data_IF_276884398642
#
_entry.id   IF_276884398642
#
_cell.length_a   1.000
_cell.length_b   1.000
_cell.length_c   1.000
_cell.angle_alpha   90.00
_cell.angle_beta   90.00
_cell.angle_gamma   90.00
#
_symmetry.space_group_name_H-M   'P 1'
#
loop_
_entity.id
_entity.type
_entity.pdbx_description
1 polymer ?
#
# COMPACT_ATOMS: atom_id res chain seq x y z
N UNK A 1 24.21 -12.91 -14.21
CA UNK A 1 23.21 -11.32 -13.96
C UNK A 1 24.34 -10.44 -13.22
N UNK A 2 25.38 -10.34 -12.30
CA UNK A 2 26.03 -9.48 -11.81
C UNK A 2 27.05 -8.92 -12.81
N UNK A 3 27.59 -9.75 -13.40
CA UNK A 3 28.75 -9.35 -14.98
C UNK A 3 27.82 -8.56 -15.63
N UNK A 4 26.62 -8.95 -15.51
CA UNK A 4 25.82 -8.13 -16.99
C UNK A 4 25.16 -6.67 -16.43
N UNK A 5 25.21 -6.52 -15.08
CA UNK A 5 24.85 -5.29 -14.77
C UNK A 5 25.92 -4.43 -14.18
N UNK A 6 27.10 -4.97 -14.16
CA UNK A 6 28.47 -4.11 -13.61
C UNK A 6 28.93 -3.20 -14.64
N UNK A 7 28.36 -3.47 -16.36
CA UNK A 7 28.53 -2.58 -17.74
C UNK A 7 27.47 -1.51 -17.44
N UNK A 8 26.65 -1.59 -16.69
CA UNK A 8 25.76 -0.11 -16.60
C UNK A 8 26.16 0.73 -14.99
N UNK A 9 27.12 0.43 -14.73
CA UNK A 9 27.73 1.16 -13.31
C UNK A 9 26.82 0.21 -12.24
N UNK A 10 26.54 -0.77 -11.69
CA UNK A 10 25.89 -1.40 -10.76
C UNK A 10 27.18 -1.87 -10.00
N UNK A 11 27.22 -1.42 -8.66
CA UNK A 11 28.38 -1.74 -8.01
C UNK A 11 28.75 -3.91 -7.32
N UNK A 12 27.06 -3.45 -6.89
CA UNK A 12 27.02 -4.48 -6.20
C UNK A 12 25.33 -5.13 -6.33
N UNK A 13 25.25 -6.04 -6.54
CA UNK A 13 23.51 -6.79 -6.26
C UNK A 13 23.45 -7.69 -4.93
N UNK A 14 22.39 -7.65 -4.15
CA UNK A 14 21.71 -8.69 -3.55
C UNK A 14 20.82 -9.48 -3.82
N UNK A 15 21.16 -10.63 -4.06
CA UNK A 15 20.51 -11.84 -4.63
C UNK A 15 19.26 -12.29 -3.83
N UNK A 16 18.18 -12.20 -4.02
CA UNK A 16 16.52 -12.36 -3.93
C UNK A 16 16.22 -13.93 -3.93
N UNK A 17 16.58 -14.77 -4.64
CA UNK A 17 16.21 -15.78 -5.31
C UNK A 17 17.00 -17.38 -3.81
N UNK A 18 18.03 -16.43 -3.20
CA UNK A 18 18.68 -18.01 -2.03
C UNK A 18 17.80 -17.62 -0.64
N UNK A 19 16.64 -18.02 -0.61
CA UNK A 19 15.76 -17.96 0.22
C UNK A 19 16.80 -18.69 1.69
N UNK A 20 17.78 -19.78 1.38
CA UNK A 20 18.09 -20.81 2.60
C UNK A 20 19.10 -19.77 3.21
N UNK A 21 19.58 -18.46 3.08
CA UNK A 21 20.43 -18.03 4.43
C UNK A 21 19.71 -16.32 4.14
N UNK A 22 19.28 -16.44 5.45
CA UNK A 22 18.54 -15.03 6.04
C UNK A 22 19.63 -14.32 6.27
N UNK A 23 20.40 -13.83 5.60
CA UNK A 23 21.71 -12.50 5.60
C UNK A 23 21.14 -11.66 6.39
N UNK A 24 21.60 -10.83 7.02
CA UNK A 24 21.12 -9.40 7.54
C UNK A 24 21.25 -8.89 6.60
N UNK A 25 21.25 -8.77 5.17
CA UNK A 25 20.97 -8.15 3.84
C UNK A 25 19.57 -8.29 3.29
N UNK A 26 18.78 -8.71 3.73
CA UNK A 26 17.46 -9.51 3.31
C UNK A 26 16.41 -8.70 4.09
N UNK A 27 16.73 -8.14 5.52
CA UNK A 27 15.68 -7.69 6.24
C UNK A 27 15.30 -6.38 5.99
N UNK A 28 15.78 -5.99 4.93
CA UNK A 28 14.91 -4.63 3.89
C UNK A 28 13.84 -5.48 2.95
N UNK A 29 14.22 -6.37 2.60
CA UNK A 29 13.20 -7.02 1.86
C UNK A 29 12.20 -7.96 2.40
N UNK A 30 12.04 -8.35 3.53
CA UNK A 30 11.60 -9.84 3.97
C UNK A 30 9.38 -9.19 3.61
N UNK A 31 8.93 -8.20 3.35
CA UNK A 31 7.88 -8.37 2.54
C UNK A 31 7.46 -8.59 1.55
N UNK A 32 8.93 -8.74 0.20
CA UNK A 32 8.63 -9.43 -0.96
C UNK A 32 9.12 -11.04 -0.60
N UNK A 33 10.14 -10.99 0.27
CA UNK A 33 10.20 -12.58 0.57
C UNK A 33 9.32 -13.52 1.50
N UNK A 34 8.13 -13.30 2.02
CA UNK A 34 7.36 -13.38 3.05
C UNK A 34 6.33 -14.86 2.52
N UNK A 35 6.39 -15.70 3.02
CA UNK A 35 5.74 -16.96 2.50
C UNK A 35 4.36 -16.19 2.11
N UNK A 36 3.91 -15.52 1.87
CA UNK A 36 2.34 -15.31 1.59
C UNK A 36 2.82 -14.91 -0.10
N UNK A 37 3.46 -14.28 -0.18
CA UNK A 37 4.00 -13.66 -1.33
C UNK A 37 4.57 -14.67 -2.37
N UNK A 38 4.95 -15.68 -1.70
CA UNK A 38 5.70 -17.03 -2.21
C UNK A 38 4.32 -17.84 -2.59
N UNK A 39 3.46 -17.99 -2.00
CA UNK A 39 1.62 -18.57 -2.21
C UNK A 39 1.67 -17.92 -3.36
N UNK A 40 0.97 -17.15 -3.21
CA UNK A 40 0.13 -16.05 -4.56
C UNK A 40 1.20 -16.63 -5.99
N UNK A 41 2.44 -17.18 -5.78
CA UNK A 41 3.00 -17.50 -7.05
C UNK A 41 3.13 -16.32 -7.98
N UNK A 42 3.55 -14.75 -7.08
CA UNK A 42 3.87 -13.56 -7.85
C UNK A 42 5.37 -13.74 -8.24
N UNK A 43 5.32 -13.22 -9.69
CA UNK A 43 6.82 -13.12 -10.02
C UNK A 43 7.72 -12.39 -8.88
N UNK A 44 8.72 -12.46 -8.19
CA UNK A 44 9.62 -11.23 -7.79
C UNK A 44 10.53 -11.07 -8.50
N UNK A 45 11.42 -9.92 -8.20
CA UNK A 45 12.63 -9.74 -8.52
C UNK A 45 13.60 -10.81 -8.36
N UNK A 46 14.92 -10.91 -9.04
CA UNK A 46 16.01 -12.11 -9.11
C UNK A 46 16.72 -11.39 -8.02
N UNK A 47 17.64 -9.76 -7.59
CA UNK A 47 17.91 -9.08 -7.24
C UNK A 47 17.38 -8.12 -7.09
N UNK A 48 17.99 -7.17 -5.91
CA UNK A 48 18.26 -5.46 -6.14
C UNK A 48 19.86 -4.99 -6.20
N UNK A 49 20.17 -4.00 -6.70
CA UNK A 49 21.20 -2.99 -6.66
C UNK A 49 20.68 -2.07 -5.98
N UNK A 50 21.68 -1.97 -5.02
CA UNK A 50 21.92 -1.01 -4.03
C UNK A 50 22.73 0.24 -4.03
N UNK A 51 22.41 1.21 -3.55
CA UNK A 51 23.24 2.60 -3.51
C UNK A 51 22.51 2.96 -1.74
N UNK A 52 24.00 2.87 -1.37
CA UNK A 52 24.17 2.79 -0.05
C UNK A 52 22.50 2.22 1.34
N UNK A 53 22.71 1.14 0.48
CA UNK A 53 21.63 0.25 1.48
C UNK A 53 20.16 0.79 1.05
N UNK A 54 20.47 1.48 -0.02
CA UNK A 54 18.77 1.78 -0.58
C UNK A 54 18.67 0.94 -2.46
N UNK A 55 17.40 0.70 -2.42
CA UNK A 55 17.28 0.06 -3.62
C UNK A 55 17.54 1.00 -4.68
N UNK A 56 18.10 0.98 -6.05
CA UNK A 56 18.03 1.45 -7.08
C UNK A 56 17.51 0.93 -8.15
N UNK A 57 17.24 -0.37 -8.50
CA UNK A 57 17.11 -1.02 -9.53
C UNK A 57 16.39 -2.41 -8.76
N UNK A 58 15.34 -2.85 -8.95
CA UNK A 58 15.05 -3.94 -8.75
C UNK A 58 14.97 -5.02 -10.35
N UNK A 59 15.82 -6.12 -10.56
CA UNK A 59 16.07 -6.78 -11.01
C UNK A 59 15.74 -8.22 -11.77
N UNK A 60 15.12 -8.09 -13.19
CA UNK A 60 14.58 -9.69 -13.23
C UNK A 60 15.72 -10.29 -14.35
N UNK A 61 16.27 -11.59 -14.30
CA UNK A 61 16.71 -12.31 -15.23
C UNK A 61 15.97 -12.72 -16.38
N UNK A 62 16.27 -12.33 -17.40
CA UNK A 62 15.16 -13.03 -18.55
C UNK A 62 15.66 -14.11 -18.86
N UNK A 63 16.81 -14.73 -18.57
CA UNK A 63 17.29 -16.41 -18.57
C UNK A 63 16.08 -17.10 -17.88
N UNK A 64 16.09 -16.46 -16.73
CA UNK A 64 15.08 -17.04 -15.54
C UNK A 64 13.34 -17.12 -15.89
N UNK A 65 13.17 -16.75 -17.12
CA UNK A 65 11.81 -16.73 -17.56
C UNK A 65 11.68 -15.04 -17.48
N UNK A 66 10.76 -14.15 -18.53
CA UNK A 66 10.71 -13.14 -18.52
C UNK A 66 8.87 -12.58 -17.86
N UNK A 67 8.57 -11.76 -17.33
CA UNK A 67 7.06 -11.75 -16.66
C UNK A 67 6.15 -11.48 -17.95
N UNK A 68 5.14 -11.63 -18.05
CA UNK A 68 4.36 -10.96 -19.20
C UNK A 68 3.73 -9.63 -18.68
N UNK A 69 2.90 -8.87 -19.26
CA UNK A 69 2.59 -7.64 -19.27
C UNK A 69 1.81 -6.91 -18.33
N UNK A 70 0.74 -8.13 -17.88
CA UNK A 70 0.20 -8.34 -16.82
C UNK A 70 1.06 -8.56 -15.36
N UNK A 71 1.68 -9.32 -15.34
CA UNK A 71 2.65 -9.87 -14.36
C UNK A 71 3.67 -8.32 -13.85
N UNK A 72 4.24 -8.14 -15.01
CA UNK A 72 4.93 -7.03 -14.80
C UNK A 72 4.44 -5.83 -14.36
N UNK A 73 3.10 -5.18 -14.56
CA UNK A 73 2.56 -4.66 -14.03
C UNK A 73 2.06 -3.95 -13.25
N UNK A 74 1.81 -5.48 -12.48
CA UNK A 74 1.62 -6.12 -10.98
C UNK A 74 2.50 -6.11 -9.99
N UNK A 75 3.40 -6.75 -10.47
CA UNK A 75 5.16 -6.37 -9.70
C UNK A 75 5.25 -4.87 -9.31
N UNK A 76 5.35 -3.87 -10.68
CA UNK A 76 5.54 -2.50 -10.64
C UNK A 76 5.01 -1.76 -9.83
N UNK A 77 3.53 -2.09 -9.52
CA UNK A 77 2.99 -1.30 -8.67
C UNK A 77 3.20 -1.94 -6.89
N UNK A 78 3.43 -3.27 -6.64
CA UNK A 78 4.05 -3.83 -5.71
C UNK A 78 5.24 -3.20 -5.40
N UNK A 79 6.20 -3.01 -6.01
CA UNK A 79 7.28 -2.28 -5.83
C UNK A 79 7.35 -0.85 -5.91
N UNK A 80 6.03 -0.15 -6.58
CA UNK A 80 5.83 1.23 -5.92
C UNK A 80 5.59 1.59 -4.61
N UNK A 81 4.70 0.58 -4.22
CA UNK A 81 3.91 0.54 -2.64
C UNK A 81 5.09 0.47 -1.43
N UNK A 82 6.70 0.57 -1.61
CA UNK A 82 7.24 0.41 -1.41
C UNK A 82 7.94 1.71 -0.85
N UNK A 83 7.62 2.71 -1.64
CA UNK A 83 8.19 3.80 -1.72
C UNK A 83 9.39 4.06 -1.94
N UNK A 84 10.27 2.99 -2.51
CA UNK A 84 11.62 2.98 -2.82
C UNK A 84 11.56 4.16 -4.19
N UNK A 85 12.46 5.11 -4.21
CA UNK A 85 12.90 5.66 -5.95
C UNK A 85 14.01 4.86 -6.48
N UNK A 86 13.21 3.75 -7.40
CA UNK A 86 13.95 2.78 -7.69
C UNK A 86 13.21 2.30 -9.14
N UNK A 87 14.05 1.77 -10.02
CA UNK A 87 13.24 0.98 -11.19
C UNK A 87 13.11 -0.54 -11.10
N UNK A 88 12.57 -0.86 -12.42
CA UNK A 88 12.44 -2.35 -12.80
C UNK A 88 13.30 -2.55 -13.53
N UNK A 89 14.19 -3.42 -13.49
CA UNK A 89 14.88 -3.39 -15.06
C UNK A 89 15.00 -5.06 -15.42
N UNK A 90 14.72 -5.17 -16.56
CA UNK A 90 14.70 -6.92 -17.30
C UNK A 90 16.18 -6.61 -17.70
N UNK A 91 16.97 -8.11 -16.93
CA UNK A 91 18.31 -8.03 -17.73
C UNK A 91 18.15 -9.00 -18.38
N UNK A 92 18.44 -8.98 -19.56
CA UNK A 92 18.73 -9.72 -21.42
C UNK A 92 20.36 -9.29 -21.45
N UNK A 93 20.69 -10.52 -22.28
CA UNK A 93 22.24 -10.52 -22.93
C UNK A 93 22.39 -8.89 -23.73
N UNK A 94 23.31 -8.48 -23.43
CA UNK A 94 23.66 -7.07 -23.83
C UNK A 94 23.16 -5.99 -23.62
N UNK A 95 22.04 -6.15 -23.08
CA UNK A 95 20.89 -4.80 -22.41
C UNK A 95 19.72 -4.97 -21.25
N UNK A 96 19.71 -3.66 -20.91
CA UNK A 96 18.64 -3.70 -19.83
C UNK A 96 17.32 -2.72 -20.52
N UNK A 97 16.33 -3.31 -19.51
CA UNK A 97 15.44 -2.68 -20.27
C UNK A 97 14.52 -2.46 -18.89
N UNK A 98 14.22 -1.01 -18.83
CA UNK A 98 14.06 -0.38 -17.39
C UNK A 98 12.31 -0.05 -17.74
N UNK A 99 11.65 0.04 -16.49
CA UNK A 99 10.04 0.00 -16.22
C UNK A 99 10.39 1.17 -15.15
N UNK A 100 9.13 1.95 -15.26
CA UNK A 100 8.97 3.25 -14.02
C UNK A 100 8.04 2.00 -13.20
N UNK A 101 8.61 2.63 -11.51
CA UNK A 101 7.81 1.89 -10.55
C UNK A 101 6.32 2.86 -10.41
N UNK A 102 5.15 3.04 -10.22
CA UNK A 102 4.11 3.46 -10.87
C UNK A 102 2.83 2.90 -9.61
N UNK A 103 2.36 3.58 -9.06
CA UNK A 103 1.12 3.32 -8.16
C UNK A 103 -0.26 3.50 -9.17
N UNK A 104 -0.16 4.45 -10.20
CA UNK A 104 -1.32 4.04 -11.07
C UNK A 104 -1.47 3.10 -12.12
N UNK A 105 -2.05 2.29 -11.92
CA UNK A 105 -2.16 1.52 -12.98
C UNK A 105 -2.23 1.47 -14.74
N UNK A 106 -3.06 3.10 -14.68
CA UNK A 106 -3.79 3.49 -15.78
C UNK A 106 -2.08 4.15 -16.79
N UNK A 107 -1.59 5.02 -15.65
CA UNK A 107 0.12 5.38 -16.09
C UNK A 107 0.57 4.15 -16.41
N UNK A 108 0.99 3.01 -15.41
CA UNK A 108 2.00 1.84 -15.95
C UNK A 108 1.37 1.36 -17.45
N UNK A 109 -0.27 0.81 -17.75
CA UNK A 109 -0.32 0.68 -19.44
C UNK A 109 -0.37 1.72 -20.22
N UNK A 110 -0.33 2.61 -20.14
CA UNK A 110 -0.27 3.83 -20.65
C UNK A 110 1.24 3.88 -21.44
N UNK A 111 1.80 3.62 -20.37
CA UNK A 111 3.79 3.90 -20.49
C UNK A 111 4.07 2.03 -20.77
N UNK A 112 3.41 1.23 -21.14
CA UNK A 112 4.24 -0.14 -20.80
C UNK A 112 5.46 -0.50 -22.07
N UNK A 113 6.18 0.86 -22.50
CA UNK A 113 7.44 0.17 -23.23
C UNK A 113 7.86 0.20 -22.06
N UNK A 114 8.89 -0.15 -22.18
CA UNK A 114 10.47 -0.23 -21.56
C UNK A 114 11.29 0.91 -22.30
N UNK A 115 12.29 1.17 -21.37
CA UNK A 115 13.39 2.20 -22.04
C UNK A 115 14.39 1.16 -22.07
N UNK A 116 15.00 1.09 -23.71
CA UNK A 116 16.15 -0.11 -23.53
C UNK A 116 17.54 1.16 -23.29
N UNK A 117 18.50 0.14 -22.85
CA UNK A 117 19.83 0.90 -23.01
C UNK A 117 20.91 -0.64 -23.05
N UNK A 118 21.60 -0.50 -24.16
CA UNK A 118 22.35 -0.97 -24.89
C UNK A 118 23.80 -0.78 -23.75
N UNK A 119 24.93 -2.25 -23.70
CA UNK A 119 25.93 -2.13 -23.31
C UNK A 119 26.75 -1.18 -24.20
N UNK A 120 26.98 -0.83 -25.35
CA UNK A 120 27.38 0.28 -26.96
C UNK A 120 26.58 1.49 -26.38
N UNK A 121 25.75 1.75 -25.43
CA UNK A 121 25.46 2.91 -25.67
C UNK A 121 26.68 3.73 -24.72
N UNK A 122 27.11 4.70 -24.59
CA UNK A 122 27.88 5.86 -23.96
C UNK A 122 27.78 6.01 -22.63
N UNK A 123 26.20 5.70 -22.34
CA UNK A 123 25.66 6.24 -20.93
C UNK A 123 25.53 4.90 -19.96
N UNK A 124 25.74 3.67 -20.84
CA UNK A 124 25.58 2.32 -20.25
C UNK A 124 26.52 2.64 -18.14
N UNK A 125 27.80 2.96 -18.79
CA UNK A 125 28.31 2.60 -17.51
C UNK A 125 27.93 3.91 -16.41
N UNK A 126 26.75 4.66 -16.62
CA UNK A 126 26.55 5.43 -15.90
C UNK A 126 25.22 5.88 -15.56
N UNK A 127 24.80 4.90 -16.17
CA UNK A 127 22.87 4.25 -15.91
C UNK A 127 22.80 4.42 -14.51
N UNK A 128 23.61 3.21 -13.86
CA UNK A 128 22.92 2.93 -12.57
C UNK A 128 23.02 4.97 -11.24
N UNK A 129 23.85 5.29 -11.70
CA UNK A 129 23.95 6.70 -11.19
C UNK A 129 23.09 7.37 -11.59
N UNK A 130 22.63 7.66 -12.94
CA UNK A 130 21.75 8.64 -13.19
C UNK A 130 20.61 8.32 -12.52
N UNK A 131 20.19 6.96 -12.36
CA UNK A 131 18.77 6.53 -11.91
C UNK A 131 18.77 6.75 -9.98
N UNK A 132 20.19 6.11 -9.59
CA UNK A 132 19.90 6.45 -7.83
C UNK A 132 20.62 7.97 -7.46
N UNK A 133 20.74 9.03 -8.43
CA UNK A 133 20.28 10.70 -8.35
C UNK A 133 19.47 11.23 -9.05
N UNK A 134 18.36 10.08 -9.21
CA UNK A 134 16.95 11.03 -10.06
C UNK A 134 17.45 11.69 -11.18
N UNK A 135 18.47 11.45 -11.70
CA UNK A 135 18.84 12.45 -13.40
C UNK A 135 18.53 11.84 -14.19
N UNK A 136 17.52 10.40 -14.32
CA UNK A 136 17.12 9.75 -15.40
C UNK A 136 15.85 10.43 -15.91
N UNK A 137 15.80 10.86 -16.85
CA UNK A 137 15.03 12.32 -17.49
C UNK A 137 14.14 11.34 -18.21
N UNK A 138 14.53 10.21 -19.16
CA UNK A 138 14.04 9.39 -20.25
C UNK A 138 12.92 8.04 -19.70
N UNK A 139 12.64 8.18 -18.42
CA UNK A 139 11.98 7.00 -18.29
C UNK A 139 10.33 7.06 -18.14
N UNK A 140 9.42 7.41 -18.96
CA UNK A 140 8.25 7.64 -18.80
C UNK A 140 7.12 7.36 -17.62
N UNK A 141 6.35 7.82 -17.17
CA UNK A 141 5.45 7.12 -16.18
C UNK A 141 6.34 6.90 -14.69
N UNK A 142 7.98 7.14 -14.51
CA UNK A 142 8.27 7.25 -12.89
C UNK A 142 7.45 8.69 -11.98
N UNK A 143 7.32 8.30 -10.99
CA UNK A 143 6.94 9.65 -10.15
C UNK A 143 7.68 10.56 -9.98
N UNK A 144 7.29 12.21 -9.72
CA UNK A 144 8.29 12.64 -9.54
C UNK A 144 8.06 13.41 -8.17
N UNK A 145 7.11 12.91 -7.58
CA UNK A 145 7.04 12.72 -5.82
C UNK A 145 8.12 12.44 -4.97
N UNK A 146 8.76 12.67 -3.70
CA UNK A 146 9.68 12.32 -3.31
C UNK A 146 9.47 11.14 -2.59
N UNK A 147 8.29 11.55 -2.20
CA UNK A 147 7.51 10.25 -1.32
C UNK A 147 6.26 10.04 -2.34
N UNK A 148 6.07 9.23 -3.09
CA UNK A 148 4.91 8.69 -3.84
C UNK A 148 4.30 8.17 -3.03
N UNK A 149 3.93 7.56 -2.67
CA UNK A 149 3.44 6.67 -1.25
C UNK A 149 2.56 7.60 -0.18
N UNK A 150 3.30 8.65 0.32
CA UNK A 150 2.65 9.53 1.32
C UNK A 150 1.87 10.37 0.43
N UNK A 151 2.92 10.69 -1.03
CA UNK A 151 1.22 12.46 -1.49
C UNK A 151 0.38 11.25 -2.10
N UNK A 152 -0.10 9.98 -2.21
CA UNK A 152 -1.22 8.96 -2.73
C UNK A 152 -1.68 8.90 -1.59
N UNK A 153 -1.74 8.82 -0.57
CA UNK A 153 -2.15 8.60 1.10
C UNK A 153 -3.03 10.25 1.02
N UNK A 154 -1.80 10.89 1.23
CA UNK A 154 -2.45 12.25 1.42
C UNK A 154 -3.76 12.64 0.60
N UNK A 155 -3.55 12.69 -0.72
CA UNK A 155 -4.19 13.16 -1.91
C UNK A 155 -5.25 12.31 -1.70
N UNK A 156 -5.93 10.74 -1.43
CA UNK A 156 -7.15 10.53 -1.39
C UNK A 156 -7.69 10.55 0.18
N UNK A 157 -7.09 10.91 1.15
CA UNK A 157 -7.43 11.15 2.36
C UNK A 157 -8.07 12.54 2.41
N UNK A 158 -7.53 13.60 1.57
CA UNK A 158 -8.12 14.95 0.94
C UNK A 158 -9.43 14.85 0.22
N UNK A 159 -9.33 14.02 -0.59
CA UNK A 159 -10.51 13.66 -1.77
C UNK A 159 -12.10 13.29 -0.76
N UNK A 160 -11.46 12.13 0.07
CA UNK A 160 -12.51 11.02 0.90
C UNK A 160 -13.15 12.61 1.99
N UNK A 161 -11.99 13.55 3.12
CA UNK A 161 -13.18 14.54 3.89
C UNK A 161 -12.91 15.51 2.44
N UNK A 162 -12.73 15.95 1.59
CA UNK A 162 -13.25 17.17 1.18
C UNK A 162 -14.62 16.51 0.59
N UNK A 163 -15.21 15.54 0.23
CA UNK A 163 -16.35 15.20 -0.67
C UNK A 163 -17.26 14.99 1.08
N UNK A 164 -16.90 14.36 2.33
CA UNK A 164 -17.88 14.55 3.37
C UNK A 164 -17.87 15.49 3.87
N UNK A 165 -17.24 16.35 4.09
CA UNK A 165 -17.14 17.69 4.62
C UNK A 165 -17.99 18.60 4.04
N UNK A 166 -17.46 19.09 2.73
CA UNK A 166 -18.31 20.00 2.07
C UNK A 166 -19.82 19.38 1.24
N UNK A 167 -19.86 18.21 0.83
CA UNK A 167 -20.96 17.50 -0.03
C UNK A 167 -21.55 17.36 1.17
N UNK A 168 -21.49 16.83 2.12
CA UNK A 168 -22.08 16.23 3.17
C UNK A 168 -22.33 16.99 5.11
N UNK A 169 -21.72 18.16 4.92
CA UNK A 169 -21.68 19.23 5.79
C UNK A 169 -20.83 18.60 7.14
N UNK A 170 -20.27 17.57 7.13
CA UNK A 170 -19.60 16.66 8.37
C UNK A 170 -18.88 17.22 8.94
N UNK A 171 -18.31 17.36 10.17
CA UNK A 171 -17.40 18.15 11.34
C UNK A 171 -15.87 17.73 10.31
N UNK A 172 -14.82 18.35 10.10
CA UNK A 172 -13.67 18.06 9.11
C UNK A 172 -13.17 17.24 10.46
N UNK A 173 -12.90 17.35 11.43
CA UNK A 173 -12.25 16.61 12.56
C UNK A 173 -12.54 15.58 12.44
N UNK A 174 -13.66 15.23 13.01
CA UNK A 174 -14.21 13.70 13.01
C UNK A 174 -14.55 12.86 11.80
N UNK A 175 -14.31 13.67 10.50
CA UNK A 175 -14.36 12.61 9.60
C UNK A 175 -12.94 12.46 9.01
N UNK A 176 -11.56 13.23 9.15
CA UNK A 176 -9.73 12.67 9.62
C UNK A 176 -9.88 11.69 10.46
N UNK A 177 -10.46 12.10 11.79
CA UNK A 177 -10.73 10.75 12.57
C UNK A 177 -10.61 9.51 12.48
N UNK A 178 -12.24 9.52 11.87
CA UNK A 178 -12.79 8.03 11.15
C UNK A 178 -11.93 7.30 9.82
N UNK A 179 -11.71 8.86 8.99
CA UNK A 179 -11.09 7.47 8.09
C UNK A 179 -9.27 7.70 8.32
N UNK A 180 -8.74 8.05 9.39
CA UNK A 180 -8.03 8.32 9.70
C UNK A 180 -7.31 6.48 10.71
N UNK A 181 -8.94 6.22 11.60
CA UNK A 181 -9.09 4.84 12.10
C UNK A 181 -8.88 3.75 11.21
N UNK A 182 -10.10 4.12 10.19
CA UNK A 182 -9.79 3.09 8.86
C UNK A 182 -9.10 2.63 8.60
N UNK A 183 -8.03 3.43 7.82
CA UNK A 183 -6.73 3.47 7.68
C UNK A 183 -5.49 2.58 7.86
N UNK A 184 -5.79 3.35 9.46
CA UNK A 184 -5.13 2.64 10.71
C UNK A 184 -5.29 1.13 10.52
N UNK A 185 -6.33 0.75 11.04
CA UNK A 185 -6.69 -0.73 10.64
C UNK A 185 -6.69 -1.61 9.28
N UNK A 186 -6.70 -0.91 8.39
CA UNK A 186 -6.53 -1.20 7.11
C UNK A 186 -4.93 -1.78 6.97
N UNK A 187 -4.24 -1.05 7.77
CA UNK A 187 -2.31 -1.03 7.65
C UNK A 187 -2.23 -2.10 8.89
N UNK A 188 -2.91 -2.37 9.98
CA UNK A 188 -2.74 -3.73 10.71
C UNK A 188 -3.06 -5.07 9.94
N UNK A 189 -4.34 -4.65 9.30
CA UNK A 189 -4.55 -6.00 8.48
C UNK A 189 -3.75 -6.57 7.75
N UNK A 190 -3.20 -5.53 6.59
CA UNK A 190 -2.53 -6.12 5.58
C UNK A 190 -0.58 -6.52 5.74
N UNK A 191 -0.93 -6.08 7.28
CA UNK A 191 0.75 -6.51 8.11
C UNK A 191 0.59 -7.70 8.66
N UNK A 192 -0.66 -8.12 8.93
CA UNK A 192 -1.07 -9.47 9.33
C UNK A 192 -0.86 -8.95 10.93
N UNK A 193 -0.86 -7.58 11.82
CA UNK A 193 -1.00 -7.84 13.12
C UNK A 193 -2.72 -7.97 13.22
N UNK A 194 -3.59 -7.71 12.38
CA UNK A 194 -4.74 -8.35 12.38
C UNK A 194 -5.22 -9.02 11.72
N UNK A 195 -5.40 -10.07 12.62
CA UNK A 195 -6.20 -11.74 11.91
C UNK A 195 -7.52 -11.88 11.78
N UNK A 196 -8.04 -12.82 10.28
CA UNK A 196 -9.23 -13.09 10.31
C UNK A 196 -9.74 -13.61 11.61
N UNK A 197 -9.24 -14.60 12.46
CA UNK A 197 -9.68 -14.42 13.90
C UNK A 197 -9.68 -13.51 14.49
N UNK A 198 -8.95 -12.60 14.85
CA UNK A 198 -9.51 -10.96 15.73
C UNK A 198 -10.12 -10.34 15.41
N UNK A 199 -10.48 -10.10 14.04
CA UNK A 199 -11.73 -9.75 12.96
C UNK A 199 -13.15 -9.97 13.88
N UNK A 200 -13.00 -11.34 13.86
CA UNK A 200 -14.26 -12.25 14.04
C UNK A 200 -14.61 -11.92 15.69
N UNK A 201 -13.41 -11.80 15.93
CA UNK A 201 -13.66 -11.37 17.89
C UNK A 201 -14.30 -10.05 17.65
N UNK A 202 -13.39 -9.12 17.17
CA UNK A 202 -13.59 -7.61 17.39
C UNK A 202 -15.47 -7.51 16.84
N UNK A 203 -15.68 -8.16 15.77
CA UNK A 203 -16.89 -7.87 15.06
C UNK A 203 -17.67 -9.58 14.95
N UNK A 204 -18.37 -9.67 15.68
CA UNK A 204 -18.91 -11.21 15.73
C UNK A 204 -19.46 -11.17 14.35
N UNK A 205 -20.23 -12.49 13.67
CA UNK A 205 -20.83 -12.44 12.17
C UNK A 205 -22.05 -12.66 12.56
N UNK A 206 -22.62 -12.95 13.74
CA UNK A 206 -23.72 -13.38 14.31
C UNK A 206 -25.19 -12.68 13.92
N UNK A 207 -24.84 -11.14 13.13
CA UNK A 207 -25.77 -10.67 12.20
C UNK A 207 -25.98 -10.21 10.94
N UNK A 208 -24.42 -10.89 10.14
CA UNK A 208 -24.06 -10.01 9.47
C UNK A 208 -24.29 -10.89 7.88
N UNK A 209 -24.20 -10.62 6.32
CA UNK A 209 -24.44 -10.89 5.51
C UNK A 209 -23.46 -11.95 4.88
N UNK A 210 -23.49 -12.57 5.40
CA UNK A 210 -22.53 -14.17 5.09
C UNK A 210 -21.75 -13.83 3.90
N UNK A 211 -22.22 -13.50 3.01
CA UNK A 211 -21.29 -12.99 1.97
C UNK A 211 -20.64 -11.80 1.57
N UNK A 212 -20.74 -10.52 2.70
CA UNK A 212 -20.08 -9.75 2.93
C UNK A 212 -18.67 -9.96 3.28
N UNK A 213 -17.36 -9.53 2.43
CA UNK A 213 -16.08 -9.27 2.94
C UNK A 213 -15.87 -9.25 4.50
N UNK A 214 -15.04 -10.08 5.41
CA UNK A 214 -14.87 -9.33 6.44
C UNK A 214 -14.32 -8.39 6.84
N UNK A 215 -13.56 -7.55 6.28
CA UNK A 215 -12.79 -6.49 6.13
C UNK A 215 -13.91 -5.16 6.35
N UNK A 216 -14.96 -5.31 5.04
CA UNK A 216 -16.29 -4.12 5.43
C UNK A 216 -17.16 -4.35 6.34
N UNK A 217 -17.24 -5.59 7.62
CA UNK A 217 -17.72 -5.67 8.37
C UNK A 217 -17.43 -4.74 9.35
N UNK A 218 -16.02 -4.06 9.87
CA UNK A 218 -15.70 -3.54 11.18
C UNK A 218 -15.90 -1.95 11.08
N UNK A 219 -16.01 -1.35 10.02
CA UNK A 219 -17.25 -0.04 9.98
C UNK A 219 -18.10 -0.30 8.98
N UNK A 220 -18.91 -0.94 8.97
CA UNK A 220 -19.79 -0.26 7.88
C UNK A 220 -21.22 -0.23 8.43
N UNK A 221 -21.38 0.04 9.94
CA UNK A 221 -22.33 0.80 10.47
C UNK A 221 -21.63 1.13 11.79
N UNK A 222 -22.53 1.58 12.60
CA UNK A 222 -22.48 2.92 13.46
C UNK A 222 -21.70 2.04 14.74
N UNK A 223 -22.63 0.79 15.40
CA UNK A 223 -22.17 0.20 16.31
C UNK A 223 -20.64 -0.72 16.24
N UNK A 224 -20.86 -0.82 14.89
CA UNK A 224 -19.32 -1.94 14.40
C UNK A 224 -17.96 -0.71 14.34
N UNK A 225 -18.46 -0.05 13.59
CA UNK A 225 -17.47 1.41 13.53
C UNK A 225 -16.82 1.59 14.99
N UNK A 226 -17.93 1.56 16.17
CA UNK A 226 -17.84 1.96 17.68
C UNK A 226 -16.43 1.24 18.44
N UNK A 227 -16.93 -0.10 17.64
CA UNK A 227 -16.49 -1.64 18.44
C UNK A 227 -15.12 -1.92 18.15
N UNK A 228 -14.70 -1.21 16.69
CA UNK A 228 -13.72 -1.31 16.22
C UNK A 228 -12.53 0.04 16.51
N UNK A 229 -12.86 1.19 16.80
CA UNK A 229 -12.69 2.08 17.47
C UNK A 229 -12.58 1.98 18.60
N UNK A 230 -12.78 1.36 19.70
CA UNK A 230 -12.99 1.43 21.10
C UNK A 230 -11.89 0.15 21.08
N UNK A 231 -11.82 -0.78 20.60
CA UNK A 231 -10.76 -1.70 20.34
C UNK A 231 -9.67 -1.02 20.13
N UNK A 232 -9.55 -0.39 18.80
CA UNK A 232 -8.19 0.29 18.62
C UNK A 232 -7.52 1.42 19.52
N UNK A 233 -8.30 1.71 20.49
CA UNK A 233 -7.89 2.74 21.19
C UNK A 233 -7.27 1.90 22.77
N UNK A 234 -8.26 0.32 23.01
CA UNK A 234 -7.63 0.26 24.06
C UNK A 234 -6.24 -0.36 23.98
N UNK A 235 -6.45 -1.37 22.31
CA UNK A 235 -4.88 -1.90 22.26
C UNK A 235 -3.58 -1.09 21.72
N UNK A 236 -3.93 0.12 21.12
CA UNK A 236 -2.70 1.10 20.87
C UNK A 236 -2.70 2.09 21.86
N UNK A 237 -3.22 2.32 23.23
CA UNK A 237 -3.10 3.36 23.99
C UNK A 237 -3.59 5.01 22.81
N UNK A 238 -4.52 4.61 22.92
CA UNK A 238 -5.17 5.36 21.62
C UNK A 238 -5.54 6.83 21.60
N UNK A 239 -4.65 7.78 21.58
CA UNK A 239 -4.52 9.21 21.37
C UNK A 239 -4.21 9.58 20.37
N UNK A 240 -4.21 8.77 19.62
CA UNK A 240 -3.78 8.93 17.91
C UNK A 240 -4.80 9.43 16.97
N UNK A 241 -6.36 9.40 17.08
CA UNK A 241 -6.75 10.47 16.53
C UNK A 241 -8.00 10.55 17.45
N UNK A 242 -8.39 11.82 18.24
CA UNK A 242 -9.21 11.76 18.95
C UNK A 242 -10.46 12.38 18.06
N UNK A 243 -11.60 11.22 18.38
CA UNK A 243 -12.82 11.26 18.03
C UNK A 243 -13.83 11.51 19.38
N UNK A 244 -13.78 11.21 20.24
CA UNK A 244 -14.51 11.57 21.46
C UNK A 244 -13.31 12.41 22.31
N UNK A 245 -14.70 12.95 23.14
CA UNK A 245 -14.29 13.73 24.36
C UNK A 245 -13.60 13.11 25.14
N UNK A 246 -12.30 13.12 26.04
CA UNK A 246 -11.82 12.28 26.78
C UNK A 246 -12.69 11.74 28.11
N UNK A 247 -12.41 10.50 28.05
CA UNK A 247 -13.27 10.07 29.37
C UNK A 247 -12.42 9.40 30.67
N UNK A 248 -13.17 9.33 31.59
CA UNK A 248 -12.31 8.97 32.67
C UNK A 248 -11.72 8.05 32.66
N UNK A 249 -10.42 7.83 33.49
CA UNK A 249 -9.24 6.52 33.25
C UNK A 249 -10.58 5.22 33.50
N UNK A 250 -11.03 5.39 34.54
CA UNK A 250 -12.12 4.07 35.18
C UNK A 250 -13.47 3.72 34.45
N UNK A 251 -13.72 4.53 33.25
CA UNK A 251 -14.90 4.52 32.10
C UNK A 251 -14.90 2.76 31.60
N UNK A 252 -15.92 2.52 31.88
CA UNK A 252 -16.26 0.98 31.26
C UNK A 252 -15.81 1.22 29.66
N UNK A 253 -15.25 0.28 29.44
CA UNK A 253 -15.38 -0.71 27.88
C UNK A 253 -17.02 -0.66 27.41
N UNK A 254 -18.25 -0.62 27.87
CA UNK A 254 -19.46 -0.19 26.94
C UNK A 254 -19.97 1.22 27.42
N UNK A 255 -19.43 1.88 28.30
CA UNK A 255 -19.24 3.56 28.01
C UNK A 255 -18.71 4.16 27.16
N UNK A 256 -17.03 3.96 26.98
CA UNK A 256 -16.52 4.16 25.02
C UNK A 256 -17.28 3.29 24.28
N UNK A 257 -17.36 2.46 24.02
CA UNK A 257 -18.48 2.17 22.99
C UNK A 257 -19.65 2.76 22.37
N UNK A 258 -19.71 2.95 23.41
CA UNK A 258 -21.40 3.92 23.72
C UNK A 258 -21.30 5.76 22.64
N UNK A 259 -20.11 6.29 23.23
CA UNK A 259 -19.77 7.10 23.00
C UNK A 259 -19.39 7.87 21.88
N UNK A 260 -18.42 6.27 20.96
CA UNK A 260 -18.20 6.02 19.41
C UNK A 260 -19.79 5.50 19.12
N UNK A 261 -20.13 5.00 19.45
CA UNK A 261 -21.87 4.93 18.55
C UNK A 261 -22.36 5.80 18.37
N UNK A 262 -22.46 7.36 19.23
CA UNK A 262 -22.98 8.13 18.78
C UNK A 262 -22.84 9.31 18.07
N UNK A 263 -21.55 9.37 18.03
CA UNK A 263 -20.41 10.12 16.82
C UNK A 263 -20.80 9.48 15.88
N UNK A 264 -20.38 8.33 15.55
CA UNK A 264 -20.56 7.29 14.25
C UNK A 264 -22.25 7.70 13.66
N UNK A 265 -22.99 7.10 14.63
CA UNK A 265 -24.59 7.18 14.36
C UNK A 265 -24.73 8.96 13.70
N UNK A 266 -24.20 9.96 14.51
CA UNK A 266 -24.34 11.00 13.94
C UNK A 266 -23.89 11.39 12.41
N UNK A 267 -22.43 11.00 12.36
CA UNK A 267 -21.87 11.21 11.09
C UNK A 267 -23.08 10.11 9.81
N UNK A 268 -22.91 9.08 10.24
CA UNK A 268 -24.01 8.39 9.35
C UNK A 268 -24.95 8.86 8.73
N UNK A 269 -25.85 9.33 9.95
CA UNK A 269 -27.20 10.55 9.83
C UNK A 269 -27.38 11.24 9.48
N UNK A 270 -25.76 11.94 9.26
CA UNK A 270 -26.12 13.60 8.83
C UNK A 270 -25.13 13.44 7.11
N UNK A 271 -24.85 12.16 6.74
CA UNK A 271 -24.26 11.82 5.50
C UNK A 271 -24.75 10.87 4.88
N UNK A 272 -26.61 10.74 5.32
CA UNK A 272 -27.14 9.80 4.80
C UNK A 272 -26.80 8.23 4.39
N UNK A 273 -25.62 7.78 5.41
CA UNK A 273 -24.84 6.36 5.57
C UNK A 273 -23.34 6.74 4.65
N UNK A 274 -23.57 7.55 3.88
CA UNK A 274 -21.69 7.72 2.83
C UNK A 274 -20.38 7.67 3.40
N UNK A 275 -20.58 8.42 4.74
CA UNK A 275 -19.40 8.21 5.64
C UNK A 275 -18.53 6.51 5.65
N UNK A 276 -19.62 5.74 5.64
CA UNK A 276 -19.98 3.87 6.20
C UNK A 276 -18.89 3.60 4.50
N UNK A 277 -19.53 4.22 3.17
CA UNK A 277 -19.08 3.80 2.33
C UNK A 277 -17.41 4.14 1.82
N UNK A 278 -17.62 5.70 2.36
CA UNK A 278 -15.70 5.36 2.09
C UNK A 278 -15.18 4.96 3.15
N UNK A 279 -15.02 4.57 4.64
CA UNK A 279 -14.64 3.50 5.27
C UNK A 279 -14.95 2.44 4.84
N UNK A 280 -15.79 1.62 4.01
CA UNK A 280 -15.51 0.53 3.56
C UNK A 280 -14.77 0.45 2.31
N UNK A 281 -14.25 1.36 1.79
CA UNK A 281 -13.43 1.73 0.26
C UNK A 281 -12.03 1.46 0.76
N UNK A 282 -11.75 2.39 2.07
CA UNK A 282 -10.33 2.35 2.34
C UNK A 282 -10.33 0.83 2.77
N UNK A 283 -11.25 -0.16 3.55
CA UNK A 283 -11.00 -0.75 4.15
C UNK A 283 -10.43 -1.85 3.04
N UNK A 284 -11.44 -1.70 1.87
CA UNK A 284 -11.57 -3.40 0.59
C UNK A 284 -9.99 -3.22 -0.13
N UNK A 285 -9.44 -2.11 -0.25
CA UNK A 285 -8.05 -2.03 -0.78
C UNK A 285 -7.99 -2.66 -2.00
N UNK A 286 -6.56 -3.41 -2.13
CA UNK A 286 -5.74 -3.97 -3.33
C UNK A 286 -6.75 -5.68 -3.46
N UNK A 287 -7.47 -6.35 -2.09
CA UNK A 287 -8.24 -7.61 -2.56
C UNK A 287 -9.51 -7.83 -4.07
N UNK A 288 -8.80 -7.06 -4.97
CA UNK A 288 -9.73 -7.93 -6.14
C UNK A 288 -11.00 -9.06 -5.38
N UNK A 289 -11.90 -8.41 -4.84
CA UNK A 289 -13.40 -9.96 -4.85
C UNK A 289 -13.54 -9.77 -5.88
N UNK A 290 -13.26 -11.01 -6.60
CA UNK A 290 -14.06 -11.16 -7.97
C UNK A 290 -15.49 -11.72 -7.84
N UNK A 291 -16.04 -10.71 -8.65
CA UNK A 291 -18.11 -10.78 -9.15
C UNK A 291 -18.78 -9.85 -7.71
N UNK A 292 -17.54 -8.60 -7.12
CA UNK A 292 -18.38 -7.37 -6.60
C UNK A 292 -17.63 -6.32 -7.36
N UNK A 293 -19.08 -6.17 -8.46
CA UNK A 293 -18.45 -4.85 -8.85
C UNK A 293 -17.93 -3.45 -7.49
N UNK A 294 -16.96 -3.00 -8.57
CA UNK A 294 -16.52 -1.77 -7.09
C UNK A 294 -17.96 -0.68 -6.97
N UNK A 295 -18.85 -0.60 -6.12
CA UNK A 295 -19.32 0.68 -6.15
C UNK A 295 -18.63 1.80 -6.30
N UNK A 296 -18.57 2.39 -7.52
CA UNK A 296 -17.84 3.65 -8.11
C UNK A 296 -18.17 5.05 -7.39
N UNK A 297 -18.98 4.46 -5.88
CA UNK A 297 -19.51 5.38 -5.14
C UNK A 297 -19.04 7.07 -5.25
N UNK A 298 -17.39 6.88 -4.65
CA UNK A 298 -16.70 7.38 -3.73
C UNK A 298 -16.04 8.23 -4.94
N UNK A 299 -15.61 7.65 -5.59
CA UNK A 299 -14.50 8.20 -6.98
C UNK A 299 -13.00 8.03 -6.82
N UNK A 300 -12.96 7.47 -5.22
CA UNK A 300 -11.80 7.45 -4.86
C UNK A 300 -10.97 6.03 -5.25
N UNK A 301 -9.82 6.06 -5.41
CA UNK A 301 -9.00 4.72 -6.04
C UNK A 301 -8.18 4.23 -4.66
N UNK A 302 -8.63 3.78 -3.89
CA UNK A 302 -7.82 2.97 -2.76
C UNK A 302 -6.95 1.83 -3.19
N UNK A 303 -7.18 1.15 -4.19
CA UNK A 303 -6.77 -0.01 -4.52
C UNK A 303 -5.62 0.60 -5.20
N UNK A 304 -4.71 1.29 -5.36
CA UNK A 304 -3.60 1.30 -6.07
C UNK A 304 -2.76 1.75 -4.25
N UNK A 305 -2.94 1.41 -3.20
CA UNK A 305 -2.35 0.97 -1.77
C UNK A 305 -2.32 -0.74 -1.35
N UNK A 306 -1.34 -1.14 -1.10
CA UNK A 306 -0.65 -2.05 -0.48
C UNK A 306 0.34 -1.74 0.92
N UNK A 307 -0.39 -1.72 2.00
CA UNK A 307 0.15 -1.21 3.29
C UNK A 307 1.24 -2.69 3.51
N UNK A 308 1.17 -3.73 3.05
CA UNK A 308 2.38 -5.04 3.36
C UNK A 308 3.85 -4.27 2.70
N UNK A 309 3.63 -3.20 1.66
CA UNK A 309 4.88 -3.29 1.17
C UNK A 309 4.89 -1.70 1.77
N UNK A 310 4.46 -1.03 1.77
CA UNK A 310 4.80 0.69 2.44
C UNK A 310 5.64 0.21 4.09
N UNK A 311 6.65 1.37 3.90
CA UNK A 311 7.55 1.16 5.00
C UNK A 311 6.62 2.17 6.15
N UNK A 312 7.13 1.21 7.69
CA UNK A 312 6.30 1.93 8.63
C UNK A 312 6.57 3.56 8.96
N UNK A 313 7.97 3.94 9.12
CA UNK A 313 8.25 5.19 8.79
C UNK A 313 7.04 5.97 7.75
N UNK A 314 6.45 6.05 6.72
CA UNK A 314 6.08 6.48 5.92
C UNK A 314 4.43 6.75 6.66
N UNK A 315 4.23 5.98 7.54
CA UNK A 315 2.88 6.51 8.40
C UNK A 315 3.10 7.46 9.87
N UNK A 316 4.12 7.55 10.04
CA UNK A 316 4.42 8.38 10.98
C UNK A 316 5.00 9.63 10.80
N UNK A 317 5.23 10.08 9.73
CA UNK A 317 5.15 11.67 9.43
C UNK A 317 4.09 12.06 8.99
#
# INVERSE_FOLDING_TARGET
MADLVSHFGCPSIVSLRDNQKQLPDHVSYLDLLSEQVQRERIRLPDAVAEFQGKPVMYLIDAASGEPDVAERINLQQRLANRGDHAVLAIVRPGELVLYPLNLDRKTLNKNGIGTTVRIADPRAPFLFHEIATGTLTDLKGQPNASDPVFEEISSLLDKAVNELVLTRKLDGLAVLSMTGRALFFRFLVDRRIVTDDLIDEICPAAKVDPKAHRLQRVFSTADRAAQTSNWLDVTFNGDLLPLIDPLPLDASETRRTKAYADVYKNAGDQSDHAIFLHLEAILRGWENVEGIQQPLLTGIDWDQLNFRHIPIGVLSQ
#
